data_IF_123343170640
#
_entry.id   IF_123343170640
#
_cell.length_a   1.000
_cell.length_b   1.000
_cell.length_c   1.000
_cell.angle_alpha   90.00
_cell.angle_beta   90.00
_cell.angle_gamma   90.00
#
_symmetry.space_group_name_H-M   'P 1'
#
loop_
_entity.id
_entity.type
_entity.pdbx_description
1 polymer ?
#
# COMPACT_ATOMS: atom_id res chain seq x y z
N UNK A 1 -19.08 20.51 -47.86
CA UNK A 1 -19.95 19.49 -47.16
C UNK A 1 -18.60 18.96 -46.50
N UNK A 2 -17.64 18.47 -47.29
CA UNK A 2 -16.90 17.71 -46.28
C UNK A 2 -15.74 18.22 -45.25
N UNK A 3 -15.50 19.94 -45.21
CA UNK A 3 -14.64 20.35 -44.12
C UNK A 3 -15.69 20.99 -42.99
N UNK A 4 -17.03 20.76 -42.69
CA UNK A 4 -17.41 20.88 -41.67
C UNK A 4 -17.98 19.94 -40.80
N UNK A 5 -18.22 18.97 -41.67
CA UNK A 5 -17.39 17.07 -40.93
C UNK A 5 -16.91 17.16 -40.39
N UNK A 6 -16.03 17.54 -41.13
CA UNK A 6 -14.02 17.08 -40.02
C UNK A 6 -14.34 18.13 -39.16
N UNK A 7 -14.65 19.47 -39.03
CA UNK A 7 -14.76 20.27 -37.77
C UNK A 7 -15.44 19.71 -36.95
N UNK A 8 -16.45 19.69 -36.91
CA UNK A 8 -17.93 18.71 -35.66
C UNK A 8 -17.27 17.25 -35.61
N UNK A 9 -16.27 16.85 -36.02
CA UNK A 9 -15.85 15.12 -35.09
C UNK A 9 -14.49 15.83 -34.68
N UNK A 10 -13.94 16.48 -35.26
CA UNK A 10 -12.49 17.10 -34.17
C UNK A 10 -13.36 17.11 -32.83
N UNK A 11 -14.37 18.87 -32.88
CA UNK A 11 -15.11 18.96 -31.59
C UNK A 11 -15.60 18.11 -30.86
N UNK A 12 -16.15 16.95 -31.54
CA UNK A 12 -16.84 15.91 -30.59
C UNK A 12 -15.97 15.17 -30.14
N UNK A 13 -14.48 14.67 -30.58
CA UNK A 13 -13.29 14.22 -29.94
C UNK A 13 -12.82 15.00 -28.72
N UNK A 14 -12.28 16.06 -29.20
CA UNK A 14 -12.34 17.14 -28.34
C UNK A 14 -12.86 17.15 -26.84
N UNK A 15 -14.16 17.21 -27.23
CA UNK A 15 -15.28 17.36 -26.02
C UNK A 15 -15.30 15.62 -25.10
N UNK A 16 -15.25 14.66 -25.71
CA UNK A 16 -15.11 13.71 -25.33
C UNK A 16 -13.11 13.10 -24.17
N UNK A 17 -12.70 14.19 -25.01
CA UNK A 17 -11.14 14.25 -24.07
C UNK A 17 -11.53 15.23 -23.46
N UNK A 18 -12.25 16.20 -23.37
CA UNK A 18 -12.40 17.34 -22.29
C UNK A 18 -13.16 16.57 -21.05
N UNK A 19 -14.29 15.94 -21.41
CA UNK A 19 -15.16 15.05 -20.49
C UNK A 19 -13.85 14.12 -19.73
N UNK A 20 -13.21 13.37 -19.94
CA UNK A 20 -12.73 12.64 -19.43
C UNK A 20 -11.37 13.48 -18.50
N UNK A 21 -11.68 14.72 -18.52
CA UNK A 21 -10.32 15.37 -17.88
C UNK A 21 -11.08 16.60 -16.87
N UNK A 22 -12.45 15.78 -16.67
CA UNK A 22 -13.44 17.25 -15.69
C UNK A 22 -13.68 15.72 -14.48
N UNK A 23 -13.46 14.67 -14.22
CA UNK A 23 -13.72 14.45 -12.84
C UNK A 23 -13.36 14.61 -11.52
N UNK A 24 -14.29 15.87 -10.93
CA UNK A 24 -14.09 15.76 -9.87
C UNK A 24 -13.02 15.47 -8.70
N UNK A 25 -12.02 15.45 -7.94
CA UNK A 25 -11.66 14.93 -6.83
C UNK A 25 -12.50 13.98 -5.94
N UNK A 26 -12.77 12.93 -6.13
CA UNK A 26 -13.65 12.12 -5.05
C UNK A 26 -13.45 12.21 -3.55
N UNK A 27 -14.33 13.20 -2.72
CA UNK A 27 -14.46 13.00 -1.52
C UNK A 27 -14.90 12.05 -0.50
N UNK A 28 -14.39 11.51 0.38
CA UNK A 28 -14.87 10.13 0.65
C UNK A 28 -14.75 10.70 2.30
N UNK A 29 -15.92 10.54 2.98
CA UNK A 29 -16.06 10.72 4.53
C UNK A 29 -16.06 9.30 5.45
N UNK A 30 -15.56 9.50 6.57
CA UNK A 30 -15.89 8.33 7.47
C UNK A 30 -17.36 7.66 7.50
N UNK A 31 -18.67 8.08 6.79
CA UNK A 31 -19.55 7.73 6.90
C UNK A 31 -20.10 6.89 5.61
N UNK A 32 -18.87 6.79 4.75
CA UNK A 32 -18.91 6.53 3.69
C UNK A 32 -17.95 5.05 3.23
N UNK A 33 -17.64 4.68 4.23
CA UNK A 33 -16.23 3.70 3.94
C UNK A 33 -16.67 1.97 4.21
N UNK A 34 -18.01 2.21 3.43
CA UNK A 34 -18.19 0.48 3.48
C UNK A 34 -18.35 -0.51 4.50
N UNK A 35 -18.56 -0.25 5.64
CA UNK A 35 -17.24 -1.13 6.89
C UNK A 35 -18.81 -2.22 7.28
N UNK A 36 -18.05 -3.26 6.97
CA UNK A 36 -18.85 -4.70 7.60
C UNK A 36 -18.07 -4.70 9.16
N UNK A 37 -19.30 -3.91 9.83
CA UNK A 37 -19.60 -3.94 11.11
C UNK A 37 -19.72 -4.95 12.22
N UNK A 38 -19.96 -5.89 11.60
CA UNK A 38 -20.05 -7.85 11.72
C UNK A 38 -18.74 -8.51 12.36
N UNK A 39 -17.93 -7.81 11.53
CA UNK A 39 -16.31 -8.64 11.82
C UNK A 39 -15.93 -8.52 13.16
N UNK A 40 -15.27 -9.10 13.68
CA UNK A 40 -14.41 -9.81 15.21
C UNK A 40 -13.86 -8.37 15.49
N UNK A 41 -14.50 -7.54 16.54
CA UNK A 41 -13.60 -6.00 16.92
C UNK A 41 -12.20 -6.08 17.07
N UNK A 42 -12.21 -7.46 18.12
CA UNK A 42 -11.12 -7.28 18.65
C UNK A 42 -9.70 -7.63 17.28
N UNK A 43 -10.35 -7.78 15.65
CA UNK A 43 -8.95 -7.76 14.89
C UNK A 43 -9.05 -6.33 14.92
N UNK A 44 -7.52 -5.51 14.79
CA UNK A 44 -7.60 -4.32 13.88
C UNK A 44 -6.89 -4.46 12.36
N UNK A 45 -7.09 -3.57 11.76
CA UNK A 45 -6.81 -3.54 10.59
C UNK A 45 -6.93 -1.90 10.04
N UNK A 46 -5.31 -1.77 9.48
CA UNK A 46 -4.54 -1.02 8.67
C UNK A 46 -4.31 -1.19 7.61
N UNK A 47 -4.76 0.16 6.68
CA UNK A 47 -4.01 0.00 5.16
C UNK A 47 -3.07 0.54 5.30
N UNK A 48 -1.79 -0.06 4.39
CA UNK A 48 -0.45 0.60 3.87
C UNK A 48 -0.53 1.08 2.64
N UNK A 49 -0.16 2.08 2.51
CA UNK A 49 -0.52 2.26 0.88
C UNK A 49 0.59 3.07 0.24
N UNK A 50 1.88 2.12 -0.26
CA UNK A 50 2.97 3.08 -0.87
C UNK A 50 2.71 3.64 -2.22
N UNK A 51 2.86 4.48 -2.86
CA UNK A 51 2.89 5.26 -3.56
C UNK A 51 3.89 5.51 -4.31
N UNK A 52 3.87 5.69 -5.92
CA UNK A 52 5.26 5.69 -6.68
C UNK A 52 4.88 7.05 -7.77
N UNK A 53 4.70 8.13 -7.58
CA UNK A 53 3.95 9.45 -7.98
C UNK A 53 2.68 9.58 -8.46
N UNK A 54 1.99 9.12 -9.20
CA UNK A 54 0.31 8.79 -9.19
C UNK A 54 -0.70 7.60 -8.57
N UNK A 55 0.54 6.66 -8.83
CA UNK A 55 0.22 5.04 -8.92
C UNK A 55 0.43 4.37 -7.30
N UNK A 56 -0.47 3.42 -7.03
CA UNK A 56 0.08 2.75 -5.98
C UNK A 56 0.79 1.52 -6.29
N UNK A 57 2.30 1.60 -5.67
CA UNK A 57 2.88 0.40 -6.28
C UNK A 57 2.68 -0.86 -5.01
N UNK A 58 2.50 -0.71 -4.15
CA UNK A 58 2.26 -1.59 -3.07
C UNK A 58 1.01 -1.24 -2.54
N UNK A 59 0.22 -1.93 -1.90
CA UNK A 59 -1.22 -2.26 -0.79
C UNK A 59 -0.90 -3.44 -0.04
N UNK A 60 -1.11 -2.57 0.97
CA UNK A 60 -0.30 -4.13 2.35
C UNK A 60 -1.85 -3.56 3.65
N UNK A 61 -2.62 -4.91 3.85
CA UNK A 61 -2.89 -4.99 5.28
C UNK A 61 -2.06 -5.21 6.49
N UNK A 62 -1.77 -4.77 7.39
CA UNK A 62 -1.86 -4.96 8.43
C UNK A 62 -2.58 -5.46 9.64
N UNK A 63 -2.93 -6.08 9.82
CA UNK A 63 -3.95 -7.09 10.61
C UNK A 63 -3.20 -7.72 11.82
N UNK A 64 -4.35 -7.32 12.94
CA UNK A 64 -3.71 -7.54 14.65
C UNK A 64 -5.28 -8.23 15.20
N UNK A 65 -4.92 -9.56 15.66
CA UNK A 65 -6.03 -10.06 16.24
C UNK A 65 -5.94 -10.31 17.68
N UNK A 66 -6.22 -9.15 18.25
CA UNK A 66 -5.83 -9.00 20.25
C UNK A 66 -6.19 -10.47 20.78
N UNK A 67 -7.06 -10.92 20.39
CA UNK A 67 -7.60 -12.25 21.37
C UNK A 67 -6.87 -13.48 21.08
N UNK A 68 -5.99 -13.46 19.75
CA UNK A 68 -5.41 -14.97 19.30
C UNK A 68 -3.70 -14.52 19.47
N UNK A 69 -3.81 -12.75 19.45
CA UNK A 69 -2.06 -12.65 19.40
C UNK A 69 -1.42 -12.68 17.56
N UNK A 70 -2.67 -13.14 17.03
CA UNK A 70 -1.90 -13.63 15.38
C UNK A 70 -1.83 -12.05 15.04
N UNK A 71 -0.74 -12.00 13.96
CA UNK A 71 -0.49 -10.94 13.34
C UNK A 71 -0.63 -11.44 11.58
N UNK A 72 -1.17 -10.70 10.95
CA UNK A 72 -1.30 -10.65 9.58
C UNK A 72 -0.57 -10.09 8.31
N UNK A 73 0.01 -9.71 7.57
CA UNK A 73 0.32 -8.79 6.50
C UNK A 73 -0.09 -9.33 5.11
N UNK A 74 -1.45 -8.70 4.84
CA UNK A 74 -1.77 -9.33 3.25
C UNK A 74 -1.50 -8.30 2.27
N UNK A 75 -0.90 -8.80 1.50
CA UNK A 75 -0.38 -7.95 -0.26
C UNK A 75 -1.56 -7.82 -0.86
N UNK A 76 -2.31 -6.80 -1.37
CA UNK A 76 -3.42 -6.76 -2.25
C UNK A 76 -3.04 -6.43 -3.70
N UNK A 77 -3.27 -7.08 -4.64
CA UNK A 77 -2.33 -6.81 -5.97
C UNK A 77 -3.14 -5.29 -6.68
N UNK A 78 -2.23 -4.57 -6.89
CA UNK A 78 -2.69 -3.10 -7.40
C UNK A 78 -3.38 -2.86 -8.82
N UNK A 79 -3.06 -4.57 -10.04
CA UNK A 79 -3.60 -3.98 -10.68
C UNK A 79 -4.77 -4.72 -11.08
N UNK A 80 -5.38 -5.23 -9.89
CA UNK A 80 -7.16 -5.91 -9.98
C UNK A 80 -7.59 -4.88 -10.70
N UNK A 81 -8.75 -4.90 -11.61
CA UNK A 81 -10.05 -4.13 -11.90
C UNK A 81 -10.97 -3.55 -10.61
N UNK A 82 -11.09 -2.56 -10.45
CA UNK A 82 -12.44 -2.20 -9.17
C UNK A 82 -13.23 -1.56 -9.82
N UNK A 83 -14.34 -1.40 -8.94
CA UNK A 83 -15.66 -0.52 -9.82
C UNK A 83 -15.60 0.78 -8.05
N UNK A 84 -15.15 1.99 -8.75
CA UNK A 84 -15.36 3.49 -7.90
C UNK A 84 -16.50 4.12 -8.53
N UNK A 85 -17.46 4.28 -7.69
CA UNK A 85 -19.01 4.17 -7.97
C UNK A 85 -18.69 5.86 -9.06
N UNK A 86 -18.23 6.63 -8.21
CA UNK A 86 -17.84 8.02 -8.90
C UNK A 86 -17.11 8.22 -10.25
N UNK A 87 -16.40 7.26 -10.60
CA UNK A 87 -14.87 6.95 -11.71
C UNK A 87 -15.38 5.73 -12.85
N UNK A 88 -15.84 4.79 -11.99
CA UNK A 88 -16.43 3.74 -12.92
C UNK A 88 -15.30 2.65 -12.68
N UNK A 89 -14.92 1.57 -13.85
CA UNK A 89 -13.66 0.64 -13.78
C UNK A 89 -12.45 1.11 -13.69
N UNK A 90 -11.42 0.87 -12.79
CA UNK A 90 -10.06 1.42 -12.49
C UNK A 90 -9.38 -0.11 -12.33
N UNK A 91 -7.90 0.41 -11.97
CA UNK A 91 -7.03 -0.39 -11.15
C UNK A 91 -7.04 0.12 -9.86
N UNK A 92 -6.70 -1.03 -9.30
CA UNK A 92 -6.84 -0.66 -7.37
C UNK A 92 -6.06 0.39 -7.32
N UNK A 93 -4.44 -0.03 -8.13
CA UNK A 93 -3.31 0.98 -8.05
C UNK A 93 -3.71 2.62 -8.49
N UNK A 94 -4.83 2.79 -9.23
CA UNK A 94 -4.70 4.05 -9.85
C UNK A 94 -5.84 5.29 -8.61
N UNK A 95 -6.78 4.24 -7.43
CA UNK A 95 -7.58 4.41 -6.72
C UNK A 95 -7.09 5.28 -5.75
N UNK A 96 -6.01 5.74 -5.28
CA UNK A 96 -5.49 6.76 -4.52
C UNK A 96 -5.33 7.96 -5.36
N UNK A 97 -5.15 8.40 -6.82
CA UNK A 97 -4.62 9.44 -7.14
C UNK A 97 -6.53 10.02 -7.49
N UNK A 98 -7.20 8.90 -7.51
CA UNK A 98 -8.48 9.77 -7.78
C UNK A 98 -9.47 10.46 -6.62
N UNK A 99 -8.84 10.14 -5.28
CA UNK A 99 -9.11 10.76 -4.19
C UNK A 99 -9.03 12.90 -3.88
N UNK A 100 -9.68 13.22 -3.12
CA UNK A 100 -9.30 14.55 -2.70
C UNK A 100 -8.37 14.63 -1.88
N UNK A 101 -7.19 15.63 -1.80
CA UNK A 101 -6.16 15.35 -1.15
C UNK A 101 -6.29 15.22 0.40
N UNK A 102 -7.46 14.96 0.94
CA UNK A 102 -7.96 15.11 2.32
C UNK A 102 -8.41 13.94 2.50
N UNK A 103 -8.75 12.78 1.35
CA UNK A 103 -9.74 11.51 1.80
C UNK A 103 -8.82 10.73 0.99
N UNK A 104 -7.68 10.51 -0.05
CA UNK A 104 -7.27 9.56 -0.78
C UNK A 104 -7.26 8.54 -0.58
N UNK A 105 -6.73 8.41 0.92
CA UNK A 105 -6.61 7.27 1.69
C UNK A 105 -7.91 6.49 2.18
N UNK A 106 -8.32 7.56 2.39
CA UNK A 106 -9.87 6.94 2.92
C UNK A 106 -10.65 6.44 2.00
N UNK A 107 -10.59 6.81 0.17
CA UNK A 107 -10.65 6.26 -0.82
C UNK A 107 -10.60 4.42 -1.07
N UNK A 108 -9.70 4.83 -1.12
CA UNK A 108 -8.66 3.53 -1.14
C UNK A 108 -9.15 2.68 -0.41
N UNK A 109 -9.45 2.74 1.22
CA UNK A 109 -9.94 1.94 2.49
C UNK A 109 -11.62 1.69 1.86
N UNK A 110 -12.23 2.63 1.67
CA UNK A 110 -13.72 2.28 0.97
C UNK A 110 -13.40 1.35 -0.08
N UNK A 111 -12.98 1.11 -1.63
CA UNK A 111 -12.68 0.42 -2.45
C UNK A 111 -12.03 -0.89 -1.46
N UNK A 112 -11.37 -1.11 -0.80
CA UNK A 112 -10.82 -2.66 -0.09
C UNK A 112 -11.71 -3.06 0.97
N UNK A 113 -12.93 -1.98 1.41
CA UNK A 113 -13.38 -2.65 2.78
C UNK A 113 -14.86 -3.10 1.35
N UNK A 114 -14.99 -2.50 0.44
CA UNK A 114 -16.11 -3.37 -0.98
C UNK A 114 -15.14 -4.52 -1.27
N UNK A 115 -14.56 -5.06 -1.57
CA UNK A 115 -13.54 -5.76 -2.01
C UNK A 115 -13.18 -6.87 -1.35
N UNK A 116 -13.10 -7.09 -0.14
CA UNK A 116 -12.67 -7.86 0.34
C UNK A 116 -13.91 -7.88 1.75
N UNK A 117 -14.92 -7.39 1.87
CA UNK A 117 -15.80 -7.17 3.08
C UNK A 117 -15.39 -6.88 4.08
N UNK A 118 -14.78 -5.58 4.19
CA UNK A 118 -14.01 -5.44 5.80
C UNK A 118 -13.94 -4.23 6.50
N UNK A 119 -13.60 -3.98 7.86
CA UNK A 119 -13.96 -2.81 8.55
C UNK A 119 -13.02 -1.82 8.93
N UNK A 120 -11.79 -1.86 7.66
CA UNK A 120 -10.59 -0.79 7.60
C UNK A 120 -11.18 0.61 7.51
N UNK A 121 -10.73 1.16 8.86
CA UNK A 121 -10.85 2.77 8.90
C UNK A 121 -9.61 3.75 9.14
N UNK A 122 -8.73 3.02 9.02
CA UNK A 122 -7.07 3.35 9.55
C UNK A 122 -6.05 3.31 8.60
N UNK A 123 -5.78 3.95 7.68
CA UNK A 123 -4.79 4.14 6.86
C UNK A 123 -3.42 5.12 7.20
N UNK A 124 -2.56 4.65 6.40
CA UNK A 124 -1.14 5.43 6.36
C UNK A 124 -0.79 4.93 4.79
N UNK A 125 -0.55 6.68 4.26
CA UNK A 125 -0.01 6.20 3.01
C UNK A 125 1.28 7.15 3.00
N UNK A 126 2.32 6.16 2.10
CA UNK A 126 3.96 7.08 1.91
C UNK A 126 4.21 7.17 0.39
N UNK A 127 4.71 8.31 0.06
CA UNK A 127 5.60 7.85 -1.30
C UNK A 127 6.99 7.28 -1.05
N UNK A 128 7.20 6.29 -1.78
CA UNK A 128 8.17 5.65 -1.87
C UNK A 128 9.70 6.23 -2.03
N UNK A 129 9.81 7.69 -2.75
CA UNK A 129 11.15 8.49 -3.03
C UNK A 129 11.62 8.48 -1.02
N UNK A 130 10.67 8.62 -0.45
CA UNK A 130 10.84 8.90 1.02
C UNK A 130 11.73 7.32 1.58
N UNK A 131 12.06 6.43 0.88
CA UNK A 131 13.06 5.15 1.44
C UNK A 131 14.39 6.11 1.53
N UNK A 132 14.95 6.46 0.55
CA UNK A 132 16.48 7.22 1.38
C UNK A 132 16.72 7.59 2.51
N UNK A 133 15.59 8.71 2.68
CA UNK A 133 15.55 9.46 4.28
C UNK A 133 15.42 8.63 5.04
N UNK A 134 14.52 7.16 4.71
CA UNK A 134 14.17 6.42 6.04
C UNK A 134 15.33 5.39 6.40
N UNK A 135 16.03 5.36 5.01
CA UNK A 135 17.58 4.22 5.54
C UNK A 135 18.69 5.17 5.99
N UNK A 136 18.36 6.66 6.15
CA UNK A 136 19.60 7.15 6.62
C UNK A 136 19.68 7.72 8.03
N UNK A 137 17.55 7.30 8.40
CA UNK A 137 17.88 7.65 9.71
C UNK A 137 17.52 6.54 10.80
N UNK A 138 17.47 5.16 10.14
CA UNK A 138 17.48 3.53 10.71
C UNK A 138 18.40 2.80 10.48
N UNK A 139 19.12 3.25 9.12
CA UNK A 139 20.64 2.79 9.16
C UNK A 139 20.16 1.52 7.72
N UNK A 140 21.28 1.24 7.23
CA UNK A 140 21.28 0.27 6.30
C UNK A 140 20.98 -0.88 6.56
N UNK A 141 20.04 -1.34 5.11
CA UNK A 141 19.03 -2.51 5.12
C UNK A 141 20.32 -4.02 4.76
N UNK A 142 20.72 -4.75 5.07
CA UNK A 142 20.93 -6.31 4.53
C UNK A 142 19.72 -6.88 3.69
N UNK A 143 20.45 -6.94 2.24
CA UNK A 143 19.23 -7.86 1.59
C UNK A 143 20.46 -8.92 0.54
N UNK A 144 19.62 -10.08 0.22
CA UNK A 144 20.31 -11.16 -0.43
C UNK A 144 19.99 -10.71 -2.08
N UNK A 145 20.87 -10.40 -3.18
CA UNK A 145 20.88 -10.11 -4.25
C UNK A 145 21.03 -11.64 -5.61
N UNK A 146 20.13 -11.82 -6.55
CA UNK A 146 20.52 -12.64 -7.25
C UNK A 146 21.67 -12.18 -8.65
N UNK A 147 21.78 -12.92 -9.35
CA UNK A 147 23.07 -12.67 -10.18
C UNK A 147 22.31 -11.52 -11.17
N UNK A 148 20.70 -11.51 -11.23
CA UNK A 148 20.41 -10.44 -12.18
C UNK A 148 19.98 -9.39 -11.54
N UNK A 149 19.66 -9.46 -10.31
CA UNK A 149 19.59 -8.12 -9.63
C UNK A 149 21.09 -7.46 -9.91
N UNK A 150 21.78 -8.06 -8.82
CA UNK A 150 23.34 -7.51 -8.70
C UNK A 150 23.57 -6.77 -9.97
N UNK A 151 23.74 -7.56 -11.17
CA UNK A 151 24.19 -7.10 -12.40
C UNK A 151 23.64 -5.79 -12.80
N UNK A 152 22.31 -5.62 -12.37
CA UNK A 152 21.11 -4.24 -12.93
C UNK A 152 21.95 -2.97 -11.29
N UNK A 153 22.27 -3.80 -10.69
CA UNK A 153 22.63 -2.52 -9.52
C UNK A 153 24.55 -2.90 -9.15
N UNK A 154 25.01 -3.10 -11.00
CA UNK A 154 26.43 -3.08 -11.04
C UNK A 154 27.72 -3.77 -9.13
N UNK A 155 26.67 -4.95 -9.03
CA UNK A 155 27.37 -5.48 -7.26
C UNK A 155 27.54 -6.67 -7.80
N UNK A 156 27.64 -7.35 -6.97
CA UNK A 156 27.97 -9.32 -6.92
C UNK A 156 26.68 -9.90 -5.70
N UNK A 157 26.12 -10.93 -7.11
CA UNK A 157 25.64 -11.71 -6.07
C UNK A 157 25.35 -11.93 -4.62
N UNK A 158 24.31 -12.51 -3.34
CA UNK A 158 24.85 -12.84 -2.30
C UNK A 158 24.48 -11.46 -1.55
N UNK A 159 24.82 -11.78 -0.43
CA UNK A 159 24.61 -10.38 0.89
C UNK A 159 25.22 -9.35 0.17
N UNK A 160 24.11 -8.36 0.38
CA UNK A 160 24.83 -7.07 0.02
C UNK A 160 23.79 -5.80 1.08
N UNK A 161 23.99 -4.42 1.05
CA UNK A 161 23.63 -4.04 1.37
C UNK A 161 23.17 -2.48 0.63
N UNK A 162 21.77 -1.98 1.11
CA UNK A 162 20.97 -1.15 0.55
C UNK A 162 21.24 0.05 1.19
N UNK A 163 21.33 1.16 0.84
CA UNK A 163 22.11 2.49 1.53
C UNK A 163 20.60 3.36 0.76
N UNK A 164 20.96 4.84 1.16
CA UNK A 164 20.09 5.31 0.66
C UNK A 164 20.43 5.89 -1.24
N UNK A 165 21.28 5.50 -1.47
CA UNK A 165 21.96 6.00 -2.66
C UNK A 165 21.42 4.73 -3.38
N UNK A 166 21.30 3.55 -3.18
CA UNK A 166 20.87 2.28 -4.08
C UNK A 166 19.18 1.74 -3.62
N UNK A 167 19.07 2.14 -2.46
CA UNK A 167 17.62 1.71 -2.29
C UNK A 167 16.62 1.43 -3.32
N UNK A 168 16.16 2.86 -3.80
CA UNK A 168 15.62 3.27 -5.11
C UNK A 168 15.67 2.66 -5.98
N UNK A 169 16.72 2.20 -6.62
CA UNK A 169 17.32 0.92 -7.70
C UNK A 169 17.09 -0.23 -7.52
N UNK A 170 17.26 -0.85 -5.99
CA UNK A 170 16.85 -1.84 -6.09
C UNK A 170 15.30 -2.09 -5.56
N UNK A 171 14.35 -1.13 -5.47
CA UNK A 171 12.94 -1.19 -5.52
C UNK A 171 12.36 -0.96 -6.96
N UNK A 172 13.10 -0.69 -7.62
CA UNK A 172 12.50 -0.30 -9.60
C UNK A 172 13.25 -1.11 -10.50
N UNK A 173 13.87 -2.43 -9.74
CA UNK A 173 14.10 -3.52 -10.41
C UNK A 173 12.82 -4.31 -10.58
N UNK A 174 12.84 -4.61 -11.94
CA UNK A 174 11.62 -5.19 -12.48
C UNK A 174 12.48 -6.43 -12.85
N UNK A 175 11.92 -7.85 -13.31
CA UNK A 175 12.32 -8.97 -13.66
C UNK A 175 11.40 -9.99 -14.52
N UNK A 176 11.22 -10.04 -15.53
CA UNK A 176 10.16 -11.51 -16.07
C UNK A 176 10.35 -12.83 -14.82
N UNK A 177 11.53 -12.82 -14.50
CA UNK A 177 11.65 -14.12 -13.48
C UNK A 177 10.62 -13.65 -12.29
N UNK A 178 10.37 -12.15 -11.44
CA UNK A 178 9.71 -12.20 -10.56
C UNK A 178 8.31 -13.08 -10.19
N UNK A 179 8.29 -12.80 -8.89
CA UNK A 179 6.16 -13.69 -8.21
C UNK A 179 6.04 -12.20 -7.87
N UNK A 180 4.48 -12.55 -7.49
CA UNK A 180 4.32 -11.00 -6.43
C UNK A 180 4.76 -11.63 -5.27
N UNK A 181 5.11 -12.49 -4.58
CA UNK A 181 6.24 -12.13 -3.19
C UNK A 181 7.40 -11.56 -3.63
N UNK A 182 7.74 -11.57 -4.30
CA UNK A 182 9.38 -10.55 -4.53
C UNK A 182 9.08 -9.33 -4.37
N UNK A 183 7.41 -8.48 -4.34
CA UNK A 183 7.99 -7.11 -4.01
C UNK A 183 8.57 -6.61 -3.02
N UNK A 184 9.27 -6.10 -3.76
CA UNK A 184 10.83 -5.27 -3.38
C UNK A 184 10.67 -4.12 -2.61
N UNK A 185 9.76 -3.42 -3.21
CA UNK A 185 9.07 -2.26 -1.94
C UNK A 185 8.94 -3.07 -0.84
N UNK A 186 7.77 -3.92 -0.89
CA UNK A 186 7.18 -4.90 0.30
C UNK A 186 8.69 -4.95 1.23
N UNK A 187 9.28 -5.97 0.35
CA UNK A 187 10.44 -6.46 1.50
C UNK A 187 11.18 -4.96 2.43
N UNK A 188 11.56 -4.13 1.44
CA UNK A 188 12.68 -2.60 1.49
C UNK A 188 11.50 -2.12 2.81
N UNK A 189 10.69 -2.14 2.91
CA UNK A 189 9.19 -1.76 4.35
C UNK A 189 9.34 -2.54 5.24
N UNK A 190 9.00 -4.02 5.01
CA UNK A 190 9.48 -4.66 6.24
C UNK A 190 10.92 -4.62 6.45
N UNK A 191 11.95 -4.10 6.41
CA UNK A 191 13.28 -4.50 7.02
C UNK A 191 13.14 -3.32 7.19
N UNK A 192 13.12 -2.33 6.85
CA UNK A 192 12.78 -0.75 7.92
C UNK A 192 12.02 -1.34 8.88
N UNK A 193 11.21 -1.63 9.11
CA UNK A 193 9.94 -1.97 10.23
C UNK A 193 11.04 -2.81 11.23
N UNK A 194 11.20 -3.79 10.65
CA UNK A 194 12.14 -4.60 11.33
C UNK A 194 13.18 -3.96 12.08
N UNK A 195 14.04 -3.08 11.40
CA UNK A 195 15.12 -2.53 11.94
C UNK A 195 14.77 -1.01 12.97
N UNK A 196 14.09 -0.30 12.57
CA UNK A 196 13.86 0.73 13.54
C UNK A 196 12.94 0.15 14.70
N UNK A 197 12.61 -0.86 14.79
CA UNK A 197 11.88 -1.51 16.03
C UNK A 197 13.01 -2.24 17.14
N UNK A 198 14.11 -2.83 16.12
CA UNK A 198 15.39 -3.47 16.83
C UNK A 198 15.77 -2.05 17.67
N UNK A 199 16.08 -1.41 16.71
CA UNK A 199 17.24 -0.27 17.24
C UNK A 199 16.97 0.96 18.09
N UNK A 200 15.35 1.24 18.48
CA UNK A 200 14.71 2.00 19.17
C UNK A 200 14.56 1.50 20.58
N UNK A 201 15.17 2.22 21.56
CA UNK A 201 14.49 2.12 23.09
C UNK A 201 12.97 2.91 23.25
N UNK A 202 12.43 2.78 24.27
CA UNK A 202 10.46 3.06 24.36
C UNK A 202 10.23 4.64 23.93
N UNK A 203 11.50 5.52 24.26
CA UNK A 203 11.27 6.92 23.99
C UNK A 203 12.03 7.25 22.87
N UNK A 204 12.81 6.56 22.19
CA UNK A 204 13.10 7.15 20.61
C UNK A 204 11.76 6.39 19.86
N UNK A 205 11.07 5.05 20.34
CA UNK A 205 10.36 4.27 19.25
C UNK A 205 9.25 5.61 18.67
N UNK A 206 8.74 6.12 20.32
CA UNK A 206 7.67 7.60 19.70
C UNK A 206 8.27 8.47 19.10
N UNK A 207 9.85 9.06 19.19
CA UNK A 207 9.85 10.02 18.90
C UNK A 207 9.82 10.27 16.92
N UNK A 208 10.40 8.36 16.62
CA UNK A 208 10.77 8.01 15.34
C UNK A 208 9.41 8.17 14.61
N UNK A 209 8.49 7.17 15.52
CA UNK A 209 7.00 7.34 14.93
C UNK A 209 6.46 8.54 14.78
N UNK A 210 6.29 9.39 15.48
CA UNK A 210 6.16 11.08 15.10
C UNK A 210 6.65 11.45 14.25
N UNK A 211 7.98 11.32 13.67
CA UNK A 211 8.77 12.19 12.33
C UNK A 211 8.04 11.26 11.56
N UNK A 212 7.79 10.09 11.10
CA UNK A 212 7.39 9.40 9.92
C UNK A 212 5.77 9.35 9.77
N UNK A 213 5.15 9.18 10.31
CA UNK A 213 3.66 9.74 10.31
C UNK A 213 3.71 11.38 10.27
N UNK A 214 4.51 12.42 10.49
CA UNK A 214 4.14 13.71 9.79
C UNK A 214 4.97 13.88 8.26
N UNK A 215 5.58 12.76 8.04
CA UNK A 215 5.89 13.44 6.43
C UNK A 215 4.86 11.62 5.80
N UNK A 216 3.97 11.54 6.39
CA UNK A 216 2.82 10.93 5.72
C UNK A 216 1.41 11.25 5.59
N UNK A 217 0.61 10.48 4.61
CA UNK A 217 -0.54 10.89 4.39
C UNK A 217 -1.53 10.08 5.19
N UNK A 218 -2.02 10.30 6.55
CA UNK A 218 -2.77 9.21 7.35
C UNK A 218 -3.51 9.78 8.30
N UNK A 219 -4.74 9.04 8.86
CA UNK A 219 -5.78 9.13 9.86
C UNK A 219 -4.95 8.77 11.25
N UNK A 220 -3.69 7.74 11.05
CA UNK A 220 -3.77 7.32 12.68
C UNK A 220 -2.44 8.19 13.32
N UNK A 221 -2.92 7.96 14.45
CA UNK A 221 -2.10 8.28 15.63
C UNK A 221 -0.99 7.74 16.04
N UNK A 222 0.43 8.63 16.98
CA UNK A 222 1.29 7.97 16.82
C UNK A 222 1.01 7.19 18.30
N UNK A 223 0.70 7.31 18.92
CA UNK A 223 0.36 6.02 19.69
C UNK A 223 -0.35 5.01 19.20
N UNK A 224 -1.37 5.00 18.49
CA UNK A 224 -2.21 4.22 18.13
C UNK A 224 -1.26 3.06 16.82
N UNK A 225 -0.09 3.60 16.29
CA UNK A 225 0.71 3.41 15.33
C UNK A 225 2.20 2.59 16.28
N UNK A 226 2.57 3.05 17.64
CA UNK A 226 3.44 2.44 18.22
C UNK A 226 2.51 0.82 18.81
N UNK A 227 1.43 1.36 19.46
CA UNK A 227 0.63 0.08 19.82
C UNK A 227 0.42 -1.09 18.98
N UNK A 228 0.11 -0.35 17.48
CA UNK A 228 0.13 -1.76 16.19
C UNK A 228 1.35 -2.47 16.62
N UNK A 229 2.50 -1.80 15.97
CA UNK A 229 3.83 -1.66 16.18
C UNK A 229 4.62 -2.85 17.14
N UNK A 230 3.79 -2.54 18.18
CA UNK A 230 4.27 -3.35 19.21
C UNK A 230 3.64 -4.72 19.46
N UNK A 231 2.42 -4.52 19.13
CA UNK A 231 0.99 -6.37 18.58
C UNK A 231 1.96 -6.98 17.71
N UNK A 232 2.07 -6.22 16.39
CA UNK A 232 3.02 -7.01 15.79
C UNK A 232 4.06 -7.64 15.64
N UNK A 233 5.09 -6.92 16.65
CA UNK A 233 6.20 -7.90 17.23
C UNK A 233 6.12 -8.94 18.07
N UNK A 234 4.99 -8.19 18.83
CA UNK A 234 5.05 -9.61 20.19
C UNK A 234 4.07 -10.87 20.16
N UNK A 235 3.51 -11.06 18.68
CA UNK A 235 2.72 -11.89 18.09
C UNK A 235 3.75 -13.39 17.57
N UNK A 236 3.62 -14.20 18.04
CA UNK A 236 3.95 -15.55 18.37
C UNK A 236 3.82 -16.06 16.85
N UNK A 237 2.32 -15.51 16.76
CA UNK A 237 1.69 -16.25 15.13
C UNK A 237 1.92 -15.10 14.29
N UNK A 238 2.71 -14.69 13.80
CA UNK A 238 3.36 -13.90 12.76
C UNK A 238 3.19 -14.73 11.14
N UNK A 239 1.98 -14.08 10.02
CA UNK A 239 2.31 -14.47 9.05
C UNK A 239 1.80 -13.68 7.78
N UNK A 240 2.40 -13.84 6.37
CA UNK A 240 2.20 -13.52 4.96
C UNK A 240 1.13 -14.17 4.21
N UNK A 241 0.25 -12.99 4.14
CA UNK A 241 -0.48 -13.66 3.04
C UNK A 241 -0.85 -12.65 1.97
N UNK A 242 -0.06 -13.41 0.18
CA UNK A 242 -0.02 -12.63 -0.90
C UNK A 242 -1.67 -12.72 -1.45
N UNK A 243 -2.65 -11.98 -2.16
CA UNK A 243 -3.76 -12.33 -2.91
C UNK A 243 -2.92 -12.21 -4.27
N UNK A 244 -3.23 -12.77 -5.16
CA UNK A 244 -2.82 -12.68 -6.80
C UNK A 244 -4.02 -12.24 -7.25
N UNK A 245 -3.47 -11.36 -9.01
CA UNK A 245 -4.24 -10.72 -9.82
C UNK A 245 -5.05 -11.94 -10.81
N UNK A 246 -4.92 -13.38 -10.48
CA UNK A 246 -5.91 -14.52 -10.79
C UNK A 246 -6.64 -14.65 -10.63
N UNK A 247 -7.14 -14.34 -8.70
CA UNK A 247 -7.97 -14.73 -8.24
C UNK A 247 -9.42 -13.50 -8.75
N UNK A 248 -10.42 -14.27 -7.96
CA UNK A 248 -11.57 -13.38 -7.95
C UNK A 248 -11.40 -12.64 -6.92
N UNK A 249 -12.30 -11.50 -6.80
CA UNK A 249 -12.93 -10.66 -5.35
C UNK A 249 -13.50 -11.77 -4.25
N UNK A 250 -14.52 -12.70 -4.96
CA UNK A 250 -14.52 -13.85 -4.03
C UNK A 250 -13.43 -15.24 -3.29
N UNK A 251 -12.67 -15.34 -4.14
CA UNK A 251 -11.42 -16.25 -3.24
C UNK A 251 -10.45 -15.16 -2.36
N UNK A 252 -9.84 -13.94 -3.24
CA UNK A 252 -9.55 -13.34 -2.32
C UNK A 252 -10.33 -12.81 -0.81
N UNK A 253 -11.47 -12.25 -0.88
CA UNK A 253 -12.35 -12.42 0.12
C UNK A 253 -12.34 -13.40 1.12
N UNK A 254 -12.19 -14.62 0.92
CA UNK A 254 -12.68 -15.85 1.33
C UNK A 254 -11.10 -16.03 1.80
N UNK A 255 -10.12 -15.80 1.14
CA UNK A 255 -8.68 -16.27 1.76
C UNK A 255 -8.55 -15.62 2.91
N UNK A 256 -8.51 -14.04 2.98
CA UNK A 256 -8.38 -13.10 3.92
C UNK A 256 -9.14 -13.60 5.12
N UNK A 257 -10.89 -13.69 4.93
CA UNK A 257 -11.33 -13.61 6.05
C UNK A 257 -10.66 -15.26 7.01
N UNK A 258 -10.46 -16.55 6.07
CA UNK A 258 -9.75 -17.89 6.90
C UNK A 258 -8.91 -17.10 7.34
N UNK A 259 -7.66 -16.48 6.90
CA UNK A 259 -6.46 -16.39 7.78
C UNK A 259 -6.39 -15.32 8.69
N UNK A 260 -7.51 -13.87 8.55
CA UNK A 260 -7.05 -13.04 9.98
C UNK A 260 -8.46 -13.58 10.43
N UNK A 261 -9.64 -13.70 10.69
CA UNK A 261 -10.85 -13.72 11.27
C UNK A 261 -10.88 -15.43 12.22
N UNK A 262 -10.37 -16.42 11.10
CA UNK A 262 -10.88 -17.76 11.67
C UNK A 262 -9.77 -18.46 12.63
#
# INVERSE_FOLDING_TARGET
MKKKLTAALVLALCCVMFAACAMGEITVTKKDMNLNRSLDKNVTNILMIMQNGDMTDTLLIASVNGRTGRSVMTQIPCGITVNVPEAGDVTLGEVYALGAKKSRGLLVARTVNGLLDLNVSTYVAMDISRFPELVDEIGQLSTWLNEEEAKILGTWAGDNVLTSKNVMDYINIRLESDYVEKNRCYMVFMDLLKQGLRSADASNLLGLGKKLLASMDTNLNALAAVTMLSSFQAGDDRRELFLYDSMTAEEMKAAFHREVYE
#
